data_IF_248493736235
#
_entry.id   IF_248493736235
#
_cell.length_a   1.000
_cell.length_b   1.000
_cell.length_c   1.000
_cell.angle_alpha   90.00
_cell.angle_beta   90.00
_cell.angle_gamma   90.00
#
_symmetry.space_group_name_H-M   'P 1'
#
loop_
_entity.id
_entity.type
_entity.pdbx_description
1 polymer ?
#
# COMPACT_ATOMS: atom_id res chain seq x y z
N UNK A 1 16.80 -7.56 3.74
CA UNK A 1 15.87 -6.13 3.53
C UNK A 1 15.29 -5.76 4.58
N UNK A 2 15.83 -4.49 5.19
CA UNK A 2 15.41 -4.36 6.33
C UNK A 2 14.03 -3.33 6.64
N UNK A 3 13.83 -3.17 8.11
CA UNK A 3 12.35 -2.82 8.57
C UNK A 3 12.24 -1.27 7.91
N UNK A 4 13.38 -0.42 7.97
CA UNK A 4 13.59 1.17 7.36
C UNK A 4 12.81 1.24 6.08
N UNK A 5 13.87 0.14 5.02
CA UNK A 5 13.41 0.44 3.30
C UNK A 5 11.91 0.49 3.58
N UNK A 6 11.18 -1.02 3.95
CA UNK A 6 9.78 -0.99 3.93
C UNK A 6 8.88 0.19 4.22
N UNK A 7 10.01 1.11 5.58
CA UNK A 7 9.10 1.83 5.61
C UNK A 7 8.75 3.20 4.80
N UNK A 8 10.09 3.32 4.85
CA UNK A 8 9.93 4.71 3.78
C UNK A 8 9.37 4.20 2.17
N UNK A 9 9.55 2.91 1.63
CA UNK A 9 8.26 2.95 0.48
C UNK A 9 6.76 3.02 0.87
N UNK A 10 6.84 2.52 1.81
CA UNK A 10 5.21 3.08 2.31
C UNK A 10 4.71 4.15 2.58
N UNK A 11 5.65 5.03 3.44
CA UNK A 11 5.77 6.73 3.26
C UNK A 11 5.69 6.95 1.83
N UNK A 12 6.39 6.90 0.63
CA UNK A 12 6.24 7.49 -0.66
C UNK A 12 4.58 6.67 -1.22
N UNK A 13 4.53 5.70 -1.03
CA UNK A 13 3.11 5.36 -1.40
C UNK A 13 1.90 5.88 -1.10
N UNK A 14 2.14 6.02 0.09
CA UNK A 14 1.03 7.09 0.93
C UNK A 14 1.11 7.86 0.40
N UNK A 15 2.24 8.84 0.53
CA UNK A 15 2.32 10.53 -0.44
C UNK A 15 1.36 10.58 -1.43
N UNK A 16 1.99 9.44 -2.32
CA UNK A 16 1.40 9.51 -3.75
C UNK A 16 -0.09 9.40 -4.01
N UNK A 17 -0.81 8.16 -3.19
CA UNK A 17 -2.08 8.08 -2.85
C UNK A 17 -2.79 9.50 -2.37
N UNK A 18 -2.62 9.81 -1.66
CA UNK A 18 -2.37 11.02 -0.88
C UNK A 18 -3.19 12.02 -2.18
N UNK A 19 -1.84 12.42 -3.05
CA UNK A 19 -1.73 13.15 -4.13
C UNK A 19 -2.85 12.99 -5.11
N UNK A 20 -2.90 11.34 -5.38
CA UNK A 20 -3.62 10.86 -6.10
C UNK A 20 -5.34 10.99 -5.92
N UNK A 21 -5.51 11.23 -4.68
CA UNK A 21 -7.04 11.11 -4.21
C UNK A 21 -8.01 12.41 -4.24
N UNK A 22 -7.15 13.48 -4.63
CA UNK A 22 -7.39 15.03 -4.89
C UNK A 22 -7.98 14.90 -6.24
N UNK A 23 -7.80 13.79 -7.38
CA UNK A 23 -8.27 14.01 -8.21
C UNK A 23 -9.30 12.50 -8.89
N UNK A 24 -10.02 12.20 -7.72
CA UNK A 24 -10.86 11.21 -7.89
C UNK A 24 -11.96 11.57 -8.03
N UNK A 25 -13.19 11.65 -9.27
CA UNK A 25 -14.31 12.25 -9.79
C UNK A 25 -15.27 11.53 -9.36
N UNK A 26 -15.40 10.25 -8.92
CA UNK A 26 -16.09 9.18 -8.55
C UNK A 26 -16.38 8.72 -7.09
N UNK A 27 -17.21 8.35 -6.55
CA UNK A 27 -17.71 8.71 -4.74
C UNK A 27 -17.57 7.52 -4.43
N UNK A 28 -17.58 6.64 -4.99
CA UNK A 28 -17.31 4.78 -4.42
C UNK A 28 -16.01 4.48 -4.58
N UNK A 29 -15.32 4.79 -5.99
CA UNK A 29 -13.79 4.60 -5.86
C UNK A 29 -12.86 5.62 -5.36
N UNK A 30 -13.25 6.63 -4.57
CA UNK A 30 -12.90 7.65 -3.99
C UNK A 30 -12.96 7.33 -2.53
N UNK A 31 -14.13 6.64 -1.83
CA UNK A 31 -14.32 6.32 -0.53
C UNK A 31 -13.46 4.31 -0.50
N UNK A 32 -13.32 3.39 -1.67
CA UNK A 32 -12.65 2.47 -1.46
C UNK A 32 -11.22 2.74 -1.10
N UNK A 33 -10.49 3.50 -2.25
CA UNK A 33 -9.29 4.16 -2.26
C UNK A 33 -8.87 5.11 -0.33
N UNK A 34 -9.74 5.65 -0.08
CA UNK A 34 -9.56 6.25 1.33
C UNK A 34 -9.64 5.26 2.65
N UNK A 35 -10.00 3.95 2.09
CA UNK A 35 -10.54 2.94 3.12
C UNK A 35 -8.79 2.37 3.28
N UNK A 36 -8.66 2.41 1.84
CA UNK A 36 -6.86 1.77 1.70
C UNK A 36 -6.09 2.16 2.00
N UNK A 37 -6.12 3.54 1.96
CA UNK A 37 -5.30 4.49 2.34
C UNK A 37 -5.15 4.59 3.90
N UNK A 38 -6.20 4.70 4.62
CA UNK A 38 -6.14 4.67 5.94
C UNK A 38 -5.41 3.22 6.16
N UNK A 39 -5.78 2.18 6.18
CA UNK A 39 -5.36 0.97 5.78
C UNK A 39 -3.78 1.01 6.12
N UNK A 40 -3.28 1.08 4.83
CA UNK A 40 -2.00 1.42 4.97
C UNK A 40 -0.97 2.15 5.85
N UNK A 41 -1.68 3.47 6.25
CA UNK A 41 -1.71 4.34 7.45
C UNK A 41 -1.15 3.58 8.42
N UNK A 42 -2.13 2.54 8.92
CA UNK A 42 -2.06 2.10 10.13
C UNK A 42 -1.06 1.06 10.33
N UNK A 43 -0.93 0.22 9.05
CA UNK A 43 0.17 -1.05 8.78
C UNK A 43 2.06 0.27 9.03
N UNK A 44 1.83 1.46 8.34
CA UNK A 44 2.81 2.10 8.62
C UNK A 44 2.67 2.38 10.11
N UNK A 45 2.27 2.94 11.14
CA UNK A 45 2.37 3.06 12.60
C UNK A 45 2.50 2.02 12.93
N UNK A 46 2.63 0.82 12.80
CA UNK A 46 2.46 -0.74 13.33
C UNK A 46 3.98 -0.91 13.33
N UNK A 47 4.64 -0.99 11.70
CA UNK A 47 6.03 -0.85 11.48
C UNK A 47 6.10 -0.56 12.71
N UNK A 48 6.04 0.58 12.76
CA UNK A 48 7.05 2.07 13.58
C UNK A 48 7.17 1.55 14.78
N UNK A 49 6.46 0.71 15.18
CA UNK A 49 6.23 0.41 16.86
C UNK A 49 6.86 -0.81 17.11
N UNK A 50 6.68 -1.51 15.92
CA UNK A 50 7.50 -3.12 15.93
C UNK A 50 9.19 -2.82 16.40
N UNK A 51 9.62 -3.37 16.93
CA UNK A 51 10.99 -3.80 17.51
C UNK A 51 12.07 -4.56 16.75
N UNK A 52 11.06 -5.44 15.84
CA UNK A 52 11.29 -6.17 14.27
C UNK A 52 10.42 -6.58 13.59
N UNK A 53 10.69 -6.85 12.26
CA UNK A 53 9.78 -7.56 11.39
C UNK A 53 9.46 -9.16 11.46
N UNK A 54 8.22 -9.57 11.93
CA UNK A 54 7.94 -11.04 11.77
C UNK A 54 8.35 -11.61 10.57
N UNK A 55 8.19 -11.61 9.72
CA UNK A 55 8.39 -11.76 8.31
C UNK A 55 9.81 -11.98 7.78
N UNK A 56 9.86 -13.25 6.72
CA UNK A 56 11.38 -13.02 5.77
C UNK A 56 11.64 -12.00 5.27
N UNK A 57 13.04 -12.01 4.82
CA UNK A 57 13.56 -11.32 3.42
C UNK A 57 12.45 -11.31 2.13
N UNK A 58 11.88 -12.49 1.84
CA UNK A 58 11.51 -12.66 0.67
C UNK A 58 9.90 -11.84 1.24
N UNK A 59 9.45 -11.92 1.78
CA UNK A 59 8.26 -11.23 2.22
C UNK A 59 7.90 -9.95 2.40
N UNK A 60 9.26 -9.23 3.14
CA UNK A 60 9.51 -7.79 2.58
C UNK A 60 9.58 -7.07 1.36
N UNK A 61 10.39 -8.17 0.28
CA UNK A 61 10.91 -7.89 -1.04
C UNK A 61 9.59 -8.52 -1.86
N UNK A 62 8.78 -9.00 -1.35
CA UNK A 62 7.36 -8.83 -2.24
C UNK A 62 6.49 -7.77 -1.29
N UNK A 63 6.42 -7.09 -0.48
CA UNK A 63 5.68 -6.15 -0.03
C UNK A 63 6.39 -4.67 -1.05
N UNK A 64 7.79 -4.57 -1.09
CA UNK A 64 7.89 -3.95 -1.56
C UNK A 64 7.60 -3.61 -3.11
N UNK A 65 7.49 -4.96 -3.87
CA UNK A 65 7.75 -5.28 -5.28
C UNK A 65 5.58 -4.71 -5.39
N UNK A 66 5.06 -4.83 -4.25
CA UNK A 66 3.07 -4.73 -4.13
C UNK A 66 3.31 -2.64 -4.20
N UNK A 67 4.06 -2.17 -3.23
CA UNK A 67 4.27 -0.63 -3.33
C UNK A 67 4.38 -0.17 -4.34
N UNK A 68 5.68 -0.69 -4.97
CA UNK A 68 5.93 -0.16 -6.22
C UNK A 68 5.19 -0.32 -8.02
N UNK A 69 4.55 -1.36 -7.54
CA UNK A 69 3.37 -1.04 -8.68
C UNK A 69 2.17 -0.73 -8.07
N UNK A 70 1.91 -0.25 -7.08
CA UNK A 70 0.67 0.86 -6.45
C UNK A 70 1.18 2.01 -7.32
N UNK A 71 2.54 2.28 -6.82
CA UNK A 71 3.10 3.87 -7.28
C UNK A 71 3.42 3.75 -8.84
N UNK A 72 3.47 2.70 -9.80
CA UNK A 72 3.84 2.56 -11.14
C UNK A 72 1.92 2.98 -11.63
N UNK A 73 1.20 2.70 -11.16
CA UNK A 73 -0.37 2.67 -11.51
C UNK A 73 -0.75 4.03 -11.27
N UNK A 74 -0.49 4.39 -9.79
CA UNK A 74 -0.91 5.79 -9.73
C UNK A 74 -0.42 6.99 -10.38
N UNK A 75 1.21 6.87 -10.62
CA UNK A 75 1.80 7.92 -11.45
C UNK A 75 1.29 7.82 -13.31
N UNK A 76 1.35 6.27 -13.38
CA UNK A 76 0.36 6.03 -14.84
C UNK A 76 -1.67 7.00 -15.28
N UNK A 77 -2.24 6.31 -14.01
CA UNK A 77 -3.05 7.25 -13.79
C UNK A 77 -3.00 9.15 -13.76
N UNK A 78 -2.23 9.23 -12.96
CA UNK A 78 -2.08 10.98 -13.00
C UNK A 78 -1.60 11.34 -14.47
N UNK A 79 -0.40 10.25 -15.02
CA UNK A 79 -0.46 11.18 -16.36
C UNK A 79 -1.40 10.68 -17.72
N UNK A 80 -2.17 10.27 -17.58
CA UNK A 80 -3.51 9.60 -18.63
C UNK A 80 -4.80 10.49 -18.41
N UNK A 81 -4.61 11.20 -16.84
CA UNK A 81 -5.99 11.87 -16.76
C UNK A 81 -7.08 11.08 -16.43
N UNK A 82 -6.80 10.39 -15.61
CA UNK A 82 -7.89 9.55 -14.69
C UNK A 82 -8.44 8.57 -15.71
N UNK A 83 -8.20 7.38 -15.99
CA UNK A 83 -9.21 6.57 -15.85
C UNK A 83 -9.65 4.98 -15.17
N UNK A 84 -10.66 4.93 -15.13
CA UNK A 84 -11.72 4.46 -14.57
C UNK A 84 -10.76 3.39 -13.88
N UNK A 85 -10.12 2.23 -14.84
CA UNK A 85 -9.53 1.30 -14.76
C UNK A 85 -8.67 1.40 -13.97
N UNK A 86 -8.18 2.52 -13.80
CA UNK A 86 -6.51 2.96 -13.09
C UNK A 86 -6.72 2.90 -11.58
N UNK A 87 -8.24 3.39 -11.27
CA UNK A 87 -8.28 3.37 -9.69
C UNK A 87 -8.61 2.12 -9.39
N UNK A 88 -9.53 0.95 -10.16
CA UNK A 88 -9.53 -0.37 -9.94
C UNK A 88 -7.98 -0.85 -9.30
N UNK A 89 -7.36 -0.67 -10.09
CA UNK A 89 -6.23 -1.86 -10.21
C UNK A 89 -5.14 -0.57 -9.04
N UNK A 90 -5.40 0.43 -8.99
CA UNK A 90 -4.66 0.68 -7.54
C UNK A 90 -4.97 0.63 -6.14
N UNK A 91 -6.77 0.63 -6.18
CA UNK A 91 -7.13 0.12 -4.86
C UNK A 91 -6.97 -1.76 -4.54
N UNK A 92 -6.88 -2.62 -6.02
CA UNK A 92 -6.59 -3.82 -5.98
C UNK A 92 -4.87 -4.22 -5.60
N UNK A 93 -3.69 -3.21 -5.77
CA UNK A 93 -2.43 -3.68 -5.64
C UNK A 93 -2.76 -3.02 -4.31
N UNK A 94 -3.20 -1.75 -3.48
CA UNK A 94 -2.97 -1.08 -2.32
C UNK A 94 -3.55 -2.21 -1.15
N UNK A 95 -4.69 -2.60 -1.47
CA UNK A 95 -5.45 -3.95 -0.85
C UNK A 95 -4.15 -5.15 -0.70
N UNK A 96 -3.52 -5.87 -1.70
CA UNK A 96 -2.64 -7.05 -1.64
C UNK A 96 -1.38 -6.33 -0.91
N UNK A 97 -0.60 -5.14 -1.10
CA UNK A 97 0.33 -4.43 -0.70
C UNK A 97 -0.19 -4.68 1.23
N UNK A 98 -1.11 -4.37 1.59
CA UNK A 98 -2.09 -4.33 3.00
C UNK A 98 -1.76 -5.91 3.29
N UNK A 99 -1.85 -6.76 2.95
CA UNK A 99 -2.26 -7.97 3.42
C UNK A 99 -0.90 -8.32 3.75
N UNK A 100 0.20 -8.44 2.54
CA UNK A 100 1.58 -8.73 3.09
C UNK A 100 1.98 -7.93 3.44
N UNK A 101 1.87 -6.63 4.13
CA UNK A 101 2.66 -5.97 5.41
C UNK A 101 1.81 -6.64 6.29
N UNK A 102 0.68 -6.56 6.37
CA UNK A 102 0.14 -7.32 7.73
C UNK A 102 0.78 -8.64 8.28
N UNK A 103 1.24 -9.62 6.83
CA UNK A 103 1.84 -10.59 7.20
C UNK A 103 3.28 -10.25 8.00
N UNK A 104 3.86 -9.25 7.49
CA UNK A 104 5.42 -9.25 8.11
C UNK A 104 5.31 -8.67 9.52
N UNK A 105 4.16 -7.88 9.62
CA UNK A 105 3.97 -7.20 11.30
C UNK A 105 3.38 -7.67 12.26
N UNK A 106 1.81 -8.73 11.86
CA UNK A 106 1.65 -9.70 12.71
C UNK A 106 2.53 -10.94 13.04
N UNK A 107 3.15 -11.33 11.83
CA UNK A 107 3.34 -13.06 11.31
C UNK A 107 1.98 -13.68 10.81
N UNK A 108 2.39 -14.69 10.20
CA UNK A 108 1.68 -15.50 9.61
C UNK A 108 0.60 -15.98 11.25
N UNK A 109 -0.77 -15.23 10.56
CA UNK A 109 -2.05 -15.77 10.82
C UNK A 109 -2.39 -17.54 10.62
N UNK A 110 -1.76 -17.81 10.66
CA UNK A 110 -2.57 -18.94 10.70
C UNK A 110 -3.06 -19.74 11.91
N UNK A 111 -4.28 -19.45 11.67
CA UNK A 111 -5.20 -19.80 12.49
C UNK A 111 -5.27 -21.70 12.36
N UNK A 112 -5.20 -22.35 13.29
CA UNK A 112 -4.44 -23.83 13.38
C UNK A 112 -5.83 -24.07 13.23
#
# INVERSE_FOLDING_TARGET
MDQLTLQEHLVITLKLLDKYQQYICRTEDAYDLEVTVRKLADQLMSLQLLDSIKGSNDDVSFCIQLLNKVDERTKESLELGFELEGAAQIVHYSNMAYNAISKVTLGDLSLS
#
